data_IF_032149496218
#
_entry.id   IF_032149496218
#
_cell.length_a   1.000
_cell.length_b   1.000
_cell.length_c   1.000
_cell.angle_alpha   90.00
_cell.angle_beta   90.00
_cell.angle_gamma   90.00
#
_symmetry.space_group_name_H-M   'P 1'
#
loop_
_entity.id
_entity.type
_entity.pdbx_description
1 polymer ?
#
# COMPACT_ATOMS: atom_id res chain seq x y z
N UNK A 1 21.46 8.00 20.38
CA UNK A 1 21.20 7.95 18.87
C UNK A 1 19.68 7.45 19.67
N UNK A 2 19.00 8.26 18.85
CA UNK A 2 17.03 8.06 19.23
C UNK A 2 16.70 6.41 18.89
N UNK A 3 16.15 6.05 19.28
CA UNK A 3 15.61 4.62 19.09
C UNK A 3 14.53 4.73 18.05
N UNK A 4 14.87 4.24 16.84
CA UNK A 4 14.09 4.21 15.32
C UNK A 4 12.53 3.57 16.10
N UNK A 5 11.12 3.90 15.67
CA UNK A 5 10.24 2.68 15.59
C UNK A 5 9.84 2.59 14.49
N UNK A 6 9.48 1.32 14.22
CA UNK A 6 9.35 -0.10 12.71
C UNK A 6 8.03 -0.53 12.97
N UNK A 7 7.02 0.34 12.38
CA UNK A 7 5.57 -0.63 12.19
C UNK A 7 5.88 -1.30 10.92
N UNK A 8 5.56 -2.70 11.41
CA UNK A 8 5.33 -3.97 10.37
C UNK A 8 3.79 -4.11 10.29
N UNK A 9 3.22 -4.31 9.13
CA UNK A 9 1.86 -4.74 8.70
C UNK A 9 1.80 -6.24 9.02
N UNK A 10 1.14 -6.81 9.83
CA UNK A 10 0.46 -8.22 9.77
C UNK A 10 -0.15 -8.59 9.81
N UNK A 11 -0.51 -9.59 7.97
CA UNK A 11 -1.98 -10.09 7.39
C UNK A 11 -1.22 -11.08 7.30
N UNK A 12 -2.31 -11.81 7.33
CA UNK A 12 -2.42 -13.93 6.66
C UNK A 12 -2.10 -14.08 5.39
N UNK A 13 -0.66 -13.71 5.15
CA UNK A 13 -0.49 -13.94 3.67
C UNK A 13 1.07 -13.91 4.19
N UNK A 14 1.69 -14.76 2.93
CA UNK A 14 3.18 -15.65 3.22
C UNK A 14 3.87 -14.00 2.79
N UNK A 15 3.86 -12.75 1.85
CA UNK A 15 4.17 -11.94 1.63
C UNK A 15 4.19 -11.02 2.73
N UNK A 16 3.70 -10.95 3.26
CA UNK A 16 3.61 -10.29 5.28
C UNK A 16 4.66 -11.04 5.97
N UNK A 17 4.70 -12.07 5.81
CA UNK A 17 6.29 -13.04 6.64
C UNK A 17 7.32 -12.58 6.14
N UNK A 18 7.72 -12.44 4.62
CA UNK A 18 8.80 -12.32 3.98
C UNK A 18 9.23 -10.63 4.05
N UNK A 19 7.91 -9.55 3.94
CA UNK A 19 8.14 -8.47 4.57
C UNK A 19 8.69 -8.23 5.85
N UNK A 20 8.22 -8.88 6.62
CA UNK A 20 8.88 -9.00 8.27
C UNK A 20 10.68 -9.49 8.13
N UNK A 21 10.39 -10.62 8.02
CA UNK A 21 12.04 -11.43 7.83
C UNK A 21 12.94 -10.28 6.74
N UNK A 22 12.83 -9.55 5.66
CA UNK A 22 13.48 -8.49 5.21
C UNK A 22 13.67 -7.57 5.82
N UNK A 23 12.27 -6.84 6.55
CA UNK A 23 12.87 -5.77 7.52
C UNK A 23 13.72 -5.78 8.59
N UNK A 24 13.65 -7.62 9.23
CA UNK A 24 14.83 -7.70 10.23
C UNK A 24 16.12 -7.82 9.66
N UNK A 25 16.28 -8.12 8.76
CA UNK A 25 18.28 -8.35 7.84
C UNK A 25 18.43 -7.09 6.81
N UNK A 26 17.60 -6.05 6.63
CA UNK A 26 18.00 -4.97 5.97
C UNK A 26 18.05 -3.71 6.95
N UNK A 27 16.60 -3.66 7.80
CA UNK A 27 17.01 -2.29 8.53
C UNK A 27 16.83 -2.19 10.05
N UNK A 28 16.71 -3.56 10.67
CA UNK A 28 16.86 -3.51 12.17
C UNK A 28 18.33 -3.45 12.59
N UNK A 29 18.16 -2.05 13.39
CA UNK A 29 19.29 -1.93 14.23
C UNK A 29 19.59 -1.88 15.40
N UNK A 30 20.15 -2.65 16.34
CA UNK A 30 20.64 -2.48 17.83
C UNK A 30 20.11 -0.98 18.26
N UNK A 31 18.73 -1.51 18.99
CA UNK A 31 18.37 -0.23 20.03
C UNK A 31 17.07 -0.09 19.47
N UNK A 32 16.97 -0.45 18.34
CA UNK A 32 15.46 -0.48 17.02
C UNK A 32 14.44 -1.04 17.95
N UNK A 33 12.56 -1.01 17.87
CA UNK A 33 11.66 -1.11 18.44
C UNK A 33 10.63 -1.58 16.91
N UNK A 34 10.51 -2.84 17.11
CA UNK A 34 9.51 -3.34 15.93
C UNK A 34 7.99 -3.58 16.66
N UNK A 35 7.30 -3.03 15.94
CA UNK A 35 5.55 -3.07 16.08
C UNK A 35 5.19 -3.66 15.28
N UNK A 36 4.23 -4.94 15.41
CA UNK A 36 3.39 -5.71 14.93
C UNK A 36 1.98 -5.24 14.46
N UNK A 37 1.66 -4.68 13.84
CA UNK A 37 0.56 -4.05 13.84
C UNK A 37 -0.46 -5.53 12.97
N UNK A 38 -1.35 -5.48 13.53
CA UNK A 38 -2.35 -6.24 13.57
C UNK A 38 -3.88 -5.51 13.11
N UNK A 39 -4.22 -5.37 11.72
CA UNK A 39 -5.59 -5.05 11.49
C UNK A 39 -7.04 -5.46 11.02
N UNK A 40 -7.77 -5.62 11.84
CA UNK A 40 -8.89 -6.26 11.76
C UNK A 40 -10.02 -5.54 11.06
N UNK A 41 -10.70 -6.29 9.87
CA UNK A 41 -11.59 -5.03 9.59
C UNK A 41 -13.39 -5.67 10.09
N UNK A 42 -13.92 -4.08 10.58
CA UNK A 42 -15.16 -4.39 11.18
C UNK A 42 -16.22 -3.92 10.36
N UNK A 43 -17.35 -5.00 10.24
CA UNK A 43 -18.70 -4.49 9.35
C UNK A 43 -19.60 -3.90 10.56
N UNK A 44 -20.58 -2.91 10.77
CA UNK A 44 -21.24 -2.09 11.28
C UNK A 44 -22.50 -3.09 12.22
N UNK A 45 -22.35 -4.75 11.70
CA UNK A 45 -23.20 -4.99 12.18
C UNK A 45 -22.97 -6.34 13.02
N UNK A 46 -21.99 -6.11 13.28
CA UNK A 46 -21.00 -7.68 13.92
C UNK A 46 -21.46 -7.18 15.62
N UNK A 47 -21.60 -8.58 16.30
CA UNK A 47 -21.84 -9.04 17.40
C UNK A 47 -20.21 -8.41 18.69
N UNK A 48 -20.49 -8.14 19.60
CA UNK A 48 -19.18 -8.27 20.86
C UNK A 48 -18.59 -9.37 20.65
N UNK A 49 -19.24 -10.47 20.90
CA UNK A 49 -18.57 -11.92 20.86
C UNK A 49 -17.91 -11.97 19.30
N UNK A 50 -18.34 -11.61 18.37
CA UNK A 50 -17.98 -11.80 17.23
C UNK A 50 -16.82 -11.18 16.86
N UNK A 51 -16.30 -9.21 17.50
CA UNK A 51 -15.36 -8.59 17.75
C UNK A 51 -14.62 -9.30 18.32
N UNK A 52 -14.76 -9.66 19.50
CA UNK A 52 -13.80 -10.57 20.62
C UNK A 52 -12.60 -11.68 19.85
N UNK A 53 -13.64 -12.20 19.09
CA UNK A 53 -13.01 -13.35 18.34
C UNK A 53 -11.90 -12.93 17.16
N UNK A 54 -12.48 -11.98 16.62
CA UNK A 54 -11.43 -11.29 15.65
C UNK A 54 -10.61 -10.82 16.21
N UNK A 55 -10.27 -10.27 16.71
CA UNK A 55 -9.38 -9.58 17.91
C UNK A 55 -7.93 -10.50 18.30
N UNK A 56 -8.54 -11.40 19.14
CA UNK A 56 -8.03 -13.00 19.54
C UNK A 56 -7.39 -13.44 18.50
N UNK A 57 -8.25 -13.88 17.20
CA UNK A 57 -7.44 -13.86 15.95
C UNK A 57 -6.44 -13.53 15.70
N UNK A 58 -6.35 -12.21 15.42
CA UNK A 58 -5.54 -11.09 15.01
C UNK A 58 -4.39 -11.57 16.05
N UNK A 59 -4.22 -11.57 17.49
CA UNK A 59 -2.93 -11.40 18.22
C UNK A 59 -2.47 -12.90 18.04
N UNK A 60 -3.44 -13.72 18.31
CA UNK A 60 -2.36 -15.11 17.56
C UNK A 60 -2.11 -14.86 16.21
N UNK A 61 -2.36 -14.14 15.17
CA UNK A 61 -1.68 -13.80 14.21
C UNK A 61 -0.16 -13.61 14.23
N UNK A 62 -0.59 -12.18 15.09
CA UNK A 62 1.05 -11.00 15.29
C UNK A 62 1.58 -12.27 16.45
N UNK A 63 1.45 -12.65 17.37
CA UNK A 63 2.03 -14.10 18.13
C UNK A 63 3.06 -14.89 16.85
N UNK A 64 2.59 -15.55 16.07
CA UNK A 64 3.37 -16.30 14.67
C UNK A 64 4.30 -15.72 14.23
N UNK A 65 4.02 -14.00 14.18
CA UNK A 65 5.21 -13.06 13.13
C UNK A 65 6.23 -12.84 14.85
N UNK A 66 5.97 -13.07 16.04
CA UNK A 66 7.00 -12.37 17.11
C UNK A 66 7.53 -13.92 16.80
N UNK A 67 7.26 -15.06 16.77
CA UNK A 67 8.51 -16.12 16.73
C UNK A 67 9.29 -16.01 15.83
N UNK A 68 9.22 -15.04 14.45
CA UNK A 68 9.91 -15.17 13.49
C UNK A 68 10.81 -14.00 14.18
N UNK A 69 11.00 -12.97 14.46
CA UNK A 69 11.72 -11.96 15.03
C UNK A 69 12.62 -12.52 16.35
N UNK A 70 11.84 -13.29 17.07
CA UNK A 70 13.23 -13.92 18.50
C UNK A 70 14.02 -14.76 17.62
N UNK A 71 13.66 -14.81 16.26
CA UNK A 71 15.04 -15.64 15.60
C UNK A 71 16.18 -14.68 15.54
N UNK A 72 16.25 -13.14 15.97
CA UNK A 72 16.94 -12.37 15.28
C UNK A 72 17.59 -11.46 16.99
N UNK A 73 18.75 -11.51 17.48
CA UNK A 73 19.06 -11.26 18.72
C UNK A 73 18.94 -10.05 19.20
N UNK A 74 18.41 -9.68 20.45
CA UNK A 74 18.23 -8.23 20.95
C UNK A 74 17.09 -7.34 20.20
N UNK A 75 15.97 -8.34 19.49
CA UNK A 75 15.14 -7.34 19.01
C UNK A 75 13.96 -6.88 20.11
N UNK A 76 13.56 -5.54 20.26
CA UNK A 76 12.45 -5.42 21.35
C UNK A 76 11.28 -5.50 20.08
N UNK A 77 10.68 -6.51 20.42
CA UNK A 77 9.17 -6.86 20.25
C UNK A 77 7.85 -6.01 20.34
N UNK A 78 6.75 -5.37 20.37
CA UNK A 78 5.55 -5.38 20.63
C UNK A 78 4.53 -5.57 19.80
N UNK A 79 3.18 -6.28 20.24
CA UNK A 79 1.77 -6.25 19.47
C UNK A 79 0.94 -5.56 19.67
N UNK A 80 0.68 -4.75 18.58
CA UNK A 80 -0.78 -3.57 18.41
C UNK A 80 -1.57 -4.87 17.50
N UNK A 81 -2.94 -5.05 18.55
CA UNK A 81 -4.17 -5.70 17.19
C UNK A 81 -5.55 -4.15 16.90
N UNK A 82 -5.48 -3.84 16.48
CA UNK A 82 -6.97 -2.58 16.29
C UNK A 82 -7.50 -2.72 15.37
N UNK A 83 -8.80 -2.77 15.49
CA UNK A 83 -10.01 -2.94 14.97
C UNK A 83 -9.68 -1.50 13.56
N UNK A 84 -9.98 -1.61 12.66
CA UNK A 84 -9.68 -1.09 10.97
C UNK A 84 -10.72 -0.51 9.99
N UNK A 85 -10.53 0.58 9.51
CA UNK A 85 -11.87 1.15 8.43
C UNK A 85 -11.34 0.68 7.06
N UNK A 86 -12.36 0.78 6.54
CA UNK A 86 -12.36 0.04 5.03
C UNK A 86 -11.00 1.05 4.28
N UNK A 87 -10.96 1.77 4.85
CA UNK A 87 -10.13 3.23 4.07
C UNK A 87 -9.03 2.78 4.64
N UNK A 88 -8.64 2.72 5.27
CA UNK A 88 -6.75 2.30 5.88
C UNK A 88 -6.78 3.87 6.68
N UNK A 89 -7.30 4.64 6.98
CA UNK A 89 -7.26 5.65 7.72
C UNK A 89 -7.11 5.41 9.25
N UNK A 90 -7.51 4.39 9.84
CA UNK A 90 -6.87 3.83 11.24
C UNK A 90 -5.35 3.51 11.01
N UNK A 91 -4.79 2.30 10.33
CA UNK A 91 -3.43 2.29 10.06
C UNK A 91 -2.54 3.76 9.59
N UNK A 92 -2.85 4.69 9.18
CA UNK A 92 -2.01 6.09 9.07
C UNK A 92 -2.13 6.73 10.75
N UNK A 93 -3.61 6.80 11.50
CA UNK A 93 -3.60 7.16 12.64
C UNK A 93 -2.53 7.03 13.90
N UNK A 94 -2.61 5.19 13.51
CA UNK A 94 -1.68 4.06 14.72
C UNK A 94 -0.24 4.58 14.72
N UNK A 95 0.04 4.33 12.74
CA UNK A 95 1.45 4.80 12.94
C UNK A 95 1.96 6.18 13.08
N UNK A 96 1.26 7.08 13.14
CA UNK A 96 1.54 8.37 13.47
C UNK A 96 1.49 8.76 15.27
N UNK A 97 0.62 7.68 15.52
CA UNK A 97 0.55 8.00 17.00
C UNK A 97 1.90 7.13 17.69
N UNK A 98 2.21 6.29 17.23
CA UNK A 98 3.56 5.22 17.65
C UNK A 98 4.65 6.39 17.21
N UNK A 99 4.71 7.23 16.48
CA UNK A 99 5.78 7.64 15.58
C UNK A 99 6.82 7.39 15.08
N UNK A 100 5.99 5.93 13.97
CA UNK A 100 6.89 5.30 13.54
C UNK A 100 8.06 6.16 12.32
N UNK A 101 9.31 5.36 12.96
CA UNK A 101 10.19 6.63 11.65
C UNK A 101 10.13 5.50 10.21
N UNK A 102 9.66 4.26 10.29
CA UNK A 102 9.56 3.00 8.93
C UNK A 102 7.90 2.91 9.10
N UNK A 103 7.34 1.93 8.26
CA UNK A 103 6.22 1.30 7.89
C UNK A 103 6.54 0.19 7.12
N UNK A 104 6.23 -0.89 7.30
CA UNK A 104 6.58 -1.95 5.98
C UNK A 104 5.40 -2.76 5.79
N UNK A 105 5.07 -3.45 4.74
CA UNK A 105 3.52 -3.78 4.44
C UNK A 105 4.84 -4.70 3.23
N UNK A 106 3.65 -5.64 3.52
CA UNK A 106 3.75 -6.57 2.15
C UNK A 106 2.58 -6.99 1.23
N UNK A 107 3.12 -6.11 -0.16
CA UNK A 107 2.41 -5.93 -1.61
C UNK A 107 1.89 -7.05 -2.12
N UNK A 108 0.25 -7.12 -2.15
CA UNK A 108 -0.50 -8.01 -2.53
C UNK A 108 -1.76 -7.52 -2.79
N UNK A 109 -2.61 -8.48 -3.88
CA UNK A 109 -3.97 -7.33 -4.14
C UNK A 109 -4.82 -7.38 -3.40
N UNK A 110 -4.89 -7.63 -2.08
CA UNK A 110 -5.71 -7.21 -0.76
C UNK A 110 -4.92 -6.84 0.40
N UNK A 111 -3.64 -6.43 -0.02
CA UNK A 111 -3.01 -5.40 1.02
C UNK A 111 -3.65 -4.26 1.42
N UNK A 112 -3.25 -3.77 2.92
CA UNK A 112 -3.42 -2.59 3.00
C UNK A 112 -3.28 -1.16 1.91
N UNK A 113 -1.95 -1.24 1.45
CA UNK A 113 -1.83 -0.52 0.22
C UNK A 113 -2.53 -0.01 -0.80
N UNK A 114 -3.34 -1.32 -1.26
CA UNK A 114 -4.08 -1.52 -2.46
C UNK A 114 -5.57 -0.89 -1.75
N UNK A 115 -5.98 -1.11 -0.71
CA UNK A 115 -6.80 -0.90 -0.33
C UNK A 115 -6.74 0.99 0.19
N UNK A 116 -6.03 1.13 0.89
CA UNK A 116 -5.31 2.92 0.60
C UNK A 116 -5.96 3.12 -0.55
N UNK A 117 -5.20 3.01 -1.71
CA UNK A 117 -4.94 3.83 -2.66
C UNK A 117 -6.14 3.30 -3.50
N UNK A 118 -7.26 2.62 -3.22
CA UNK A 118 -8.46 2.31 -4.16
C UNK A 118 -9.33 3.28 -3.20
N UNK A 119 -9.41 3.91 -2.15
CA UNK A 119 -10.86 4.31 -0.89
C UNK A 119 -10.10 5.88 -2.04
N UNK A 120 -11.32 6.37 -3.01
CA UNK A 120 -11.70 7.41 -3.77
C UNK A 120 -11.04 8.57 -2.95
N UNK A 121 -10.72 9.08 -2.02
CA UNK A 121 -10.01 10.20 -1.30
C UNK A 121 -8.97 9.91 -1.38
N UNK A 122 -8.41 11.23 -2.74
CA UNK A 122 -6.94 11.62 -2.73
C UNK A 122 -6.45 12.60 -1.67
N UNK A 123 -6.66 12.38 -0.41
CA UNK A 123 -6.20 12.76 0.56
C UNK A 123 -4.70 11.81 0.94
N UNK A 124 -4.21 12.27 0.39
CA UNK A 124 -2.59 12.15 0.73
C UNK A 124 -2.22 11.17 2.09
N UNK A 125 -2.33 10.10 2.11
CA UNK A 125 -1.95 9.78 4.11
C UNK A 125 -0.87 9.92 4.23
N UNK A 126 -1.00 11.17 5.06
CA UNK A 126 0.54 11.77 5.50
C UNK A 126 1.18 10.70 6.62
N UNK A 127 1.87 9.72 6.27
CA UNK A 127 2.39 9.10 7.19
C UNK A 127 3.44 9.22 8.21
N UNK A 128 3.70 10.65 7.77
CA UNK A 128 5.08 11.31 8.51
C UNK A 128 6.23 10.17 8.18
N UNK A 129 6.24 9.23 7.66
CA UNK A 129 7.46 8.26 7.77
C UNK A 129 8.03 7.45 6.60
N UNK A 130 8.57 6.47 6.35
CA UNK A 130 9.25 6.28 5.09
C UNK A 130 8.10 4.67 4.94
N UNK A 131 7.44 4.64 4.08
CA UNK A 131 6.84 3.56 3.42
C UNK A 131 8.04 2.20 2.97
N UNK A 132 7.46 1.26 3.12
CA UNK A 132 8.30 -0.04 2.53
C UNK A 132 7.63 -1.10 2.42
N UNK A 133 7.19 -0.89 0.61
CA UNK A 133 6.14 -2.18 0.09
C UNK A 133 6.87 -3.08 -0.57
N UNK A 134 6.95 -4.50 0.08
CA UNK A 134 7.66 -5.69 0.00
C UNK A 134 6.65 -6.70 -0.87
N UNK A 135 7.30 -6.52 -1.96
CA UNK A 135 6.74 -7.98 -3.01
C UNK A 135 7.56 -8.73 -2.85
N UNK A 136 6.41 -9.74 -2.88
CA UNK A 136 6.98 -11.33 -2.92
C UNK A 136 7.75 -11.60 -4.09
N UNK A 137 8.61 -12.54 -4.28
CA UNK A 137 9.53 -12.64 -5.39
C UNK A 137 8.41 -13.95 -6.31
N UNK A 138 7.93 -12.96 -7.75
CA UNK A 138 6.89 -14.69 -8.16
C UNK A 138 8.01 -15.90 -8.59
N UNK A 139 8.17 -17.23 -8.00
CA UNK A 139 8.05 -18.11 -9.28
C UNK A 139 7.99 -18.04 -10.78
N UNK A 140 9.27 -17.72 -11.76
CA UNK A 140 8.82 -17.41 -12.76
C UNK A 140 8.52 -18.58 -13.97
N UNK A 141 7.33 -19.21 -13.40
CA UNK A 141 6.58 -19.86 -14.32
C UNK A 141 4.99 -19.56 -14.66
N UNK A 142 4.27 -18.31 -14.70
CA UNK A 142 3.24 -17.71 -15.40
C UNK A 142 3.40 -16.31 -16.17
N UNK A 143 3.64 -16.79 -17.28
CA UNK A 143 3.56 -16.01 -18.77
C UNK A 143 4.95 -14.96 -18.44
N UNK A 144 5.26 -15.23 -19.76
CA UNK A 144 5.78 -14.36 -21.01
C UNK A 144 5.35 -13.05 -21.38
N UNK A 145 6.24 -12.59 -21.78
CA UNK A 145 6.35 -11.28 -22.88
C UNK A 145 6.64 -9.94 -21.89
N UNK A 146 8.17 -9.91 -21.35
CA UNK A 146 9.05 -8.63 -22.22
C UNK A 146 10.34 -9.06 -22.29
N UNK A 147 11.26 -8.83 -23.44
CA UNK A 147 12.18 -9.18 -23.89
C UNK A 147 13.83 -9.52 -22.30
N UNK A 148 14.11 -10.07 -22.63
CA UNK A 148 15.71 -10.17 -22.24
C UNK A 148 16.96 -9.65 -22.11
N UNK A 149 17.66 -9.62 -20.96
CA UNK A 149 18.82 -9.87 -21.06
C UNK A 149 19.54 -10.42 -19.79
N UNK A 150 20.08 -11.46 -20.16
CA UNK A 150 20.87 -11.98 -19.35
C UNK A 150 21.82 -12.27 -17.92
N UNK A 151 21.40 -13.32 -17.33
CA UNK A 151 22.36 -13.72 -16.78
C UNK A 151 22.48 -14.33 -14.98
N UNK A 152 22.36 -15.25 -14.59
CA UNK A 152 22.50 -15.81 -13.00
C UNK A 152 23.40 -15.19 -12.80
N UNK A 153 23.37 -14.51 -11.13
CA UNK A 153 23.66 -14.35 -9.53
C UNK A 153 23.06 -13.43 -8.96
N UNK A 154 22.70 -14.50 -7.64
CA UNK A 154 21.53 -14.32 -6.83
C UNK A 154 22.13 -12.65 -5.78
N UNK A 155 21.85 -11.77 -6.03
CA UNK A 155 21.96 -11.10 -5.25
C UNK A 155 20.91 -10.06 -4.92
N UNK A 156 20.60 -9.67 -3.71
CA UNK A 156 19.15 -8.61 -3.05
C UNK A 156 19.57 -6.94 -3.44
N UNK A 157 19.25 -6.76 -5.13
CA UNK A 157 19.31 -5.14 -5.19
C UNK A 157 18.54 -4.85 -6.05
N UNK A 158 17.30 -5.40 -6.21
CA UNK A 158 15.83 -5.00 -6.67
C UNK A 158 14.92 -4.47 -5.82
N UNK A 159 15.22 -3.37 -4.96
CA UNK A 159 14.10 -2.49 -4.66
C UNK A 159 13.70 -1.92 -6.09
N UNK A 160 12.41 -2.95 -6.72
CA UNK A 160 11.79 -1.94 -7.49
C UNK A 160 10.97 -0.86 -6.74
N UNK A 161 11.17 0.37 -6.76
CA UNK A 161 10.48 0.98 -6.54
C UNK A 161 9.40 1.20 -7.77
N UNK A 162 8.19 0.46 -7.37
CA UNK A 162 6.91 0.84 -8.61
C UNK A 162 6.41 1.92 -7.83
N UNK A 163 6.37 2.77 -8.83
CA UNK A 163 5.07 3.93 -8.35
C UNK A 163 3.68 3.30 -8.24
N UNK A 164 2.81 2.92 -6.87
CA UNK A 164 1.58 2.34 -6.98
C UNK A 164 0.32 3.06 -8.35
N UNK A 165 0.29 1.75 -9.37
CA UNK A 165 -0.03 1.77 -10.31
C UNK A 165 -1.69 1.49 -10.00
N UNK A 166 -2.36 2.64 -9.65
CA UNK A 166 -3.47 1.87 -9.97
C UNK A 166 -4.31 0.94 -11.01
N UNK A 167 -5.02 -0.05 -11.07
CA UNK A 167 -5.45 -0.55 -12.26
C UNK A 167 -6.19 0.23 -12.93
N UNK A 168 -5.67 0.62 -14.32
CA UNK A 168 -6.61 1.44 -15.02
C UNK A 168 -8.27 0.63 -15.31
N UNK A 169 -9.34 1.00 -14.21
CA UNK A 169 -10.58 0.50 -14.48
C UNK A 169 -10.57 1.19 -15.96
N UNK A 170 -10.87 0.55 -16.94
CA UNK A 170 -11.28 1.03 -18.28
C UNK A 170 -12.94 1.92 -18.07
N UNK A 171 -12.64 2.94 -18.42
CA UNK A 171 -13.73 4.04 -18.13
C UNK A 171 -15.15 3.42 -19.14
N UNK A 172 -16.39 3.28 -19.02
CA UNK A 172 -16.99 3.10 -20.43
C UNK A 172 -16.51 3.77 -21.47
N UNK A 173 -16.48 3.19 -22.78
CA UNK A 173 -16.40 4.48 -23.69
C UNK A 173 -17.74 4.81 -24.13
N UNK A 174 -18.01 6.15 -23.84
CA UNK A 174 -19.25 7.17 -23.96
C UNK A 174 -18.78 7.14 -25.41
N UNK A 175 -19.62 6.44 -26.35
CA UNK A 175 -19.80 6.34 -27.94
C UNK A 175 -20.17 7.69 -28.13
N UNK A 176 -19.17 8.89 -28.69
CA UNK A 176 -19.20 10.01 -29.41
C UNK A 176 -19.92 9.69 -30.61
N UNK A 177 -21.15 10.34 -30.90
CA UNK A 177 -21.84 9.92 -32.26
C UNK A 177 -21.06 11.25 -32.93
N UNK A 178 -20.11 10.90 -34.33
CA UNK A 178 -19.67 11.78 -34.99
C UNK A 178 -21.23 12.58 -35.64
N UNK A 179 -21.08 13.55 -35.74
CA UNK A 179 -21.92 14.23 -36.28
C UNK A 179 -21.82 13.74 -38.19
N UNK A 180 -22.71 13.18 -38.58
CA UNK A 180 -22.54 12.80 -40.08
C UNK A 180 -22.47 14.01 -41.19
N UNK A 181 -22.48 14.70 -40.52
CA UNK A 181 -22.89 16.32 -41.42
C UNK A 181 -21.63 17.37 -41.49
N UNK A 182 -20.64 17.32 -42.55
CA UNK A 182 -19.82 18.15 -42.48
C UNK A 182 -20.29 19.71 -42.49
N UNK A 183 -21.56 20.21 -43.12
CA UNK A 183 -22.30 20.95 -43.21
C UNK A 183 -22.86 21.85 -41.80
N UNK A 184 -22.83 21.29 -40.94
CA UNK A 184 -23.58 21.71 -39.60
C UNK A 184 -23.04 22.90 -38.65
N UNK A 185 -21.40 22.94 -39.32
CA UNK A 185 -20.81 23.92 -38.53
C UNK A 185 -21.00 25.35 -38.76
N UNK A 186 -22.13 26.14 -38.22
CA UNK A 186 -22.19 27.55 -38.66
C UNK A 186 -21.35 28.22 -38.13
N UNK A 187 -20.19 28.36 -38.70
CA UNK A 187 -19.48 29.28 -38.27
C UNK A 187 -20.10 31.32 -38.38
N UNK A 188 -20.81 32.05 -37.31
CA UNK A 188 -20.91 32.58 -37.16
C UNK A 188 -19.63 34.15 -37.22
N UNK A 189 -19.71 34.43 -37.71
CA UNK A 189 -18.35 35.66 -38.15
C UNK A 189 -18.71 37.12 -37.78
N UNK A 190 -18.36 36.93 -36.46
CA UNK A 190 -18.48 38.66 -35.82
C UNK A 190 -17.94 39.77 -36.53
N UNK A 191 -18.87 40.69 -37.13
CA UNK A 191 -18.12 41.62 -37.97
C UNK A 191 -17.27 42.64 -36.69
N UNK A 192 -16.13 42.99 -37.19
CA UNK A 192 -14.64 43.61 -36.21
C UNK A 192 -15.93 44.79 -36.89
N UNK A 193 -16.04 45.99 -35.67
CA UNK A 193 -16.07 47.21 -35.98
C UNK A 193 -14.35 48.06 -36.85
N UNK A 194 -15.00 48.91 -37.28
CA UNK A 194 -14.41 50.22 -37.82
C UNK A 194 -13.47 50.57 -36.74
N UNK A 195 -12.65 51.01 -37.09
CA UNK A 195 -12.08 52.44 -36.42
C UNK A 195 -11.23 53.07 -37.41
N UNK A 196 -10.89 54.29 -37.64
CA UNK A 196 -9.94 55.19 -38.58
C UNK A 196 -8.75 55.49 -37.92
N UNK A 197 -7.74 56.31 -38.73
CA UNK A 197 -6.87 57.61 -38.74
C UNK A 197 -5.28 57.18 -38.94
N UNK A 198 -4.61 57.57 -39.77
CA UNK A 198 -4.87 59.02 -40.66
C UNK A 198 -3.99 58.88 -42.19
#
# INVERSE_FOLDING_TARGET
>A
MDARKIVVVVEDVEVARTALQWALHNILRFGDLITLLHVYTTTASKSKKKLRLLRLKGFQLALSFRDICNSFPNTKTEIVVTEGDRDGRRIASMVREIGASTLVVGLHDRSFLYRLVMSQNSIAFNLNCKVLAIKQPTPLTARTISLQDSSINMDFSQIEIATLSVPEVPLPKIQYQICPDPSAIIWRSGQSRQKRTS
#
